data_IF_199553714814
#
_entry.id   IF_199553714814
#
_cell.length_a   1.000
_cell.length_b   1.000
_cell.length_c   1.000
_cell.angle_alpha   90.00
_cell.angle_beta   90.00
_cell.angle_gamma   90.00
#
_symmetry.space_group_name_H-M   'P 1'
#
loop_
_entity.id
_entity.type
_entity.pdbx_description
1 polymer ?
#
# COMPACT_ATOMS: atom_id res chain seq x y z
N UNK A 1 11.23 -13.56 4.38
CA UNK A 1 11.35 -11.63 5.13
C UNK A 1 12.77 -11.47 5.74
N UNK A 2 13.07 -9.95 5.57
CA UNK A 2 14.32 -9.33 5.75
C UNK A 2 15.06 -10.51 7.33
N UNK A 3 16.16 -10.98 6.66
CA UNK A 3 16.86 -12.15 7.61
C UNK A 3 18.15 -11.08 8.31
N UNK A 4 18.68 -10.27 7.88
CA UNK A 4 19.74 -9.36 8.53
C UNK A 4 19.48 -8.72 9.80
N UNK A 5 20.06 -8.40 10.26
CA UNK A 5 19.32 -7.07 11.54
C UNK A 5 19.05 -5.83 10.72
N UNK A 6 20.17 -5.44 10.08
CA UNK A 6 20.66 -3.74 9.26
C UNK A 6 18.95 -3.86 8.21
N UNK A 7 18.63 -5.26 7.72
CA UNK A 7 16.82 -4.98 6.59
C UNK A 7 15.88 -4.83 7.79
N UNK A 8 16.28 -5.60 9.01
CA UNK A 8 14.93 -4.99 9.90
C UNK A 8 14.93 -4.06 10.69
N UNK A 9 15.95 -3.37 10.60
CA UNK A 9 15.85 -1.82 11.24
C UNK A 9 15.79 -1.00 9.98
N UNK A 10 16.22 -0.95 9.12
CA UNK A 10 15.58 -0.17 7.68
C UNK A 10 14.41 -0.48 7.26
N UNK A 11 13.79 -1.39 7.86
CA UNK A 11 12.27 -1.88 7.48
C UNK A 11 11.67 -0.92 8.70
N UNK A 12 11.60 -1.29 9.86
CA UNK A 12 10.96 -0.56 11.67
C UNK A 12 11.44 1.13 10.58
N UNK A 13 12.49 1.89 10.64
CA UNK A 13 12.95 3.50 9.92
C UNK A 13 12.04 4.03 9.03
N UNK A 14 11.38 2.86 7.98
CA UNK A 14 10.70 3.50 6.78
C UNK A 14 9.30 3.69 7.32
N UNK A 15 9.15 2.66 8.70
CA UNK A 15 7.45 3.04 9.19
C UNK A 15 7.67 3.84 10.12
N UNK A 16 8.32 3.98 11.33
CA UNK A 16 8.86 4.83 12.42
C UNK A 16 8.29 7.00 11.41
N UNK A 17 9.31 6.74 10.23
CA UNK A 17 9.35 8.08 10.06
C UNK A 17 8.02 8.24 8.73
N UNK A 18 6.82 7.94 9.04
CA UNK A 18 5.74 7.99 8.38
C UNK A 18 5.36 9.32 9.19
N UNK A 19 4.54 10.19 8.10
CA UNK A 19 3.94 11.53 8.63
C UNK A 19 2.64 10.75 9.27
N UNK A 20 1.87 11.47 10.10
CA UNK A 20 0.49 10.71 10.50
C UNK A 20 -0.37 10.59 9.95
N UNK A 21 -0.77 11.69 8.87
CA UNK A 21 -1.48 11.50 7.15
C UNK A 21 -1.44 9.78 6.80
N UNK A 22 -0.29 9.48 6.78
CA UNK A 22 0.10 7.70 6.38
C UNK A 22 -0.14 7.22 7.27
N UNK A 23 0.59 7.12 8.59
CA UNK A 23 -0.20 6.17 9.56
C UNK A 23 -1.57 5.86 9.74
N UNK A 24 -2.47 6.68 10.00
CA UNK A 24 -3.98 6.81 9.94
C UNK A 24 -4.49 6.16 8.28
N UNK A 25 -4.18 6.23 7.35
CA UNK A 25 -4.33 6.28 5.69
C UNK A 25 -4.48 4.55 5.64
N UNK A 26 -6.09 4.59 4.86
CA UNK A 26 -6.62 3.49 4.31
C UNK A 26 -5.93 2.47 3.47
N UNK A 27 -5.04 2.98 2.64
CA UNK A 27 -4.62 2.05 2.21
C UNK A 27 -2.57 1.85 2.14
N UNK A 28 -2.27 2.71 3.80
CA UNK A 28 -1.08 2.51 4.28
C UNK A 28 -0.58 0.92 4.20
N UNK A 29 -1.21 -0.42 4.51
CA UNK A 29 -0.93 -1.41 4.15
C UNK A 29 -0.44 -1.91 3.22
N UNK A 30 -1.00 -1.31 1.99
CA UNK A 30 -0.74 -1.42 0.38
C UNK A 30 0.44 -1.35 -0.10
N UNK A 31 0.39 0.30 0.29
CA UNK A 31 1.44 1.06 0.00
C UNK A 31 2.51 1.12 0.80
N UNK A 32 2.68 1.02 2.47
CA UNK A 32 4.02 1.46 3.14
C UNK A 32 4.67 2.66 3.25
N UNK A 33 4.11 3.68 2.49
CA UNK A 33 4.43 4.63 2.18
C UNK A 33 5.78 4.90 1.62
N UNK A 34 5.82 3.34 0.78
CA UNK A 34 6.60 3.88 -0.55
C UNK A 34 8.24 3.87 0.13
N UNK A 35 8.84 4.04 -0.84
CA UNK A 35 10.67 4.46 -0.65
C UNK A 35 11.09 5.68 -0.19
N UNK A 36 11.53 5.80 1.13
CA UNK A 36 11.91 6.78 1.24
C UNK A 36 12.37 8.01 0.56
N UNK A 37 13.13 7.79 -0.43
CA UNK A 37 14.26 8.49 -1.46
C UNK A 37 12.75 9.40 -2.58
N UNK A 38 11.66 8.79 -2.00
CA UNK A 38 10.78 9.52 -2.61
C UNK A 38 9.28 10.16 -1.45
N UNK A 39 9.89 10.28 -1.09
CA UNK A 39 9.00 11.31 0.33
C UNK A 39 9.56 12.16 0.56
N UNK A 40 9.23 13.09 -0.39
CA UNK A 40 9.55 14.59 -1.01
C UNK A 40 8.57 15.85 -0.09
N UNK A 41 7.40 15.54 -0.12
CA UNK A 41 5.98 16.18 -0.46
C UNK A 41 6.01 16.46 1.32
N UNK A 42 5.30 17.74 1.12
CA UNK A 42 4.61 18.15 2.61
C UNK A 42 3.25 17.17 2.71
N UNK A 43 2.76 17.13 3.44
CA UNK A 43 1.29 16.52 4.22
C UNK A 43 0.26 17.68 4.29
N UNK A 44 -1.25 17.27 4.23
CA UNK A 44 -1.91 18.36 4.46
C UNK A 44 -1.95 18.94 5.79
N UNK A 45 -1.59 18.55 7.24
CA UNK A 45 -1.09 19.37 7.83
C UNK A 45 0.13 19.18 8.78
N UNK A 46 1.10 19.70 7.22
CA UNK A 46 2.39 20.24 7.41
C UNK A 46 3.79 19.44 8.10
N UNK A 47 3.44 18.20 7.88
CA UNK A 47 4.19 16.96 8.09
C UNK A 47 5.11 16.87 6.77
N UNK A 48 6.35 16.58 6.76
CA UNK A 48 7.29 16.35 5.93
C UNK A 48 7.43 14.26 5.46
N UNK A 49 7.85 14.12 4.68
CA UNK A 49 7.73 12.90 4.62
C UNK A 49 6.51 12.07 3.78
N UNK A 50 5.74 13.06 2.74
CA UNK A 50 4.97 12.38 2.33
C UNK A 50 5.17 11.69 0.08
N UNK A 51 4.94 10.62 0.10
CA UNK A 51 5.41 10.57 -0.85
C UNK A 51 4.88 10.97 -2.50
N UNK A 52 5.64 11.54 -3.09
CA UNK A 52 5.35 12.17 -4.24
C UNK A 52 3.86 11.49 -5.30
N UNK A 53 3.85 10.57 -5.10
CA UNK A 53 2.78 9.40 -5.75
C UNK A 53 1.68 9.26 -4.63
N UNK A 54 1.64 9.85 -3.86
CA UNK A 54 0.37 9.30 -2.61
C UNK A 54 -0.82 9.35 -3.25
N UNK A 55 -1.28 10.14 -4.10
CA UNK A 55 -2.62 10.35 -4.65
C UNK A 55 -2.93 9.31 -5.44
N UNK A 56 -1.73 9.03 -6.70
CA UNK A 56 -2.15 8.25 -7.05
C UNK A 56 -2.04 6.33 -6.70
N UNK A 57 -1.57 6.19 -5.75
CA UNK A 57 -1.47 5.52 -4.77
C UNK A 57 -2.91 5.12 -4.12
N UNK A 58 -3.49 6.10 -3.49
CA UNK A 58 -4.82 6.28 -2.62
C UNK A 58 -5.53 6.13 -4.18
N UNK A 59 -5.89 6.55 -4.96
CA UNK A 59 -6.71 6.46 -6.12
C UNK A 59 -6.65 4.51 -6.90
N UNK A 60 -5.32 3.90 -7.33
CA UNK A 60 -5.27 2.86 -7.44
C UNK A 60 -5.32 1.87 -6.57
N UNK A 61 -4.85 1.72 -5.46
CA UNK A 61 -5.17 0.89 -4.14
C UNK A 61 -6.45 0.66 -4.27
N UNK A 62 -7.65 1.64 -3.86
CA UNK A 62 -8.52 2.13 -3.95
C UNK A 62 -9.92 1.07 -4.97
N UNK A 63 -9.37 1.62 -6.26
CA UNK A 63 -9.87 0.66 -7.59
C UNK A 63 -9.29 -0.68 -7.67
N UNK A 64 -8.18 -0.82 -7.04
CA UNK A 64 -7.93 -2.69 -7.17
C UNK A 64 -8.46 -3.34 -6.29
N UNK A 65 -8.17 -2.54 -4.90
CA UNK A 65 -8.74 -3.89 -3.45
C UNK A 65 -9.46 -4.48 -3.98
N UNK A 66 -10.92 -4.32 -4.33
CA UNK A 66 -11.88 -5.24 -4.77
C UNK A 66 -11.74 -6.71 -5.40
N UNK A 67 -11.07 -6.15 -6.62
CA UNK A 67 -10.31 -7.45 -7.78
C UNK A 67 -9.16 -8.03 -6.79
N UNK A 68 -8.24 -7.56 -6.19
CA UNK A 68 -7.51 -8.20 -6.01
C UNK A 68 -7.70 -9.28 -4.61
N UNK A 69 -8.71 -8.72 -3.67
CA UNK A 69 -9.56 -9.33 -2.57
C UNK A 69 -10.28 -10.85 -3.48
N UNK A 70 -10.59 -10.85 -4.43
CA UNK A 70 -11.59 -11.66 -5.23
C UNK A 70 -10.03 -13.13 -5.67
N UNK A 71 -9.45 -12.26 -6.32
CA UNK A 71 -8.26 -13.39 -6.83
C UNK A 71 -7.25 -13.58 -5.70
N UNK A 72 -7.48 -13.17 -4.38
CA UNK A 72 -6.89 -14.01 -3.47
C UNK A 72 -7.54 -14.99 -2.80
N UNK A 73 -9.01 -14.82 -3.01
CA UNK A 73 -9.72 -15.90 -2.53
C UNK A 73 -9.70 -16.75 -3.43
N UNK A 74 -9.58 -16.86 -4.43
CA UNK A 74 -9.65 -17.52 -5.69
C UNK A 74 -8.92 -18.68 -6.19
N UNK A 75 -7.43 -18.28 -5.28
CA UNK A 75 -6.19 -19.46 -4.91
C UNK A 75 -6.37 -20.61 -5.48
N UNK A 76 -7.26 -20.52 -4.65
CA UNK A 76 -7.64 -22.24 -4.06
C UNK A 76 -9.20 -23.21 -4.79
N UNK A 77 -9.47 -22.66 -5.88
CA UNK A 77 -10.56 -22.24 -6.52
C UNK A 77 -10.28 -22.84 -8.15
N UNK A 78 -11.45 -23.59 -8.48
CA UNK A 78 -11.56 -23.57 -10.08
C UNK A 78 -11.33 -21.48 -10.73
N UNK A 79 -11.06 -21.84 -12.00
CA UNK A 79 -10.78 -20.27 -12.77
C UNK A 79 -12.62 -19.86 -13.11
N UNK A 80 -13.03 -20.96 -13.31
CA UNK A 80 -14.56 -20.80 -13.32
C UNK A 80 -15.33 -19.63 -13.02
N UNK A 81 -15.36 -19.18 -11.52
CA UNK A 81 -15.68 -18.24 -10.89
C UNK A 81 -15.87 -16.64 -11.54
N UNK A 82 -14.58 -16.84 -12.14
CA UNK A 82 -14.13 -15.52 -12.89
C UNK A 82 -15.46 -14.94 -13.83
N UNK A 83 -16.14 -15.82 -14.50
CA UNK A 83 -17.67 -15.69 -15.13
C UNK A 83 -18.43 -15.21 -14.84
N UNK A 84 -18.68 -15.70 -13.21
CA UNK A 84 -19.90 -14.92 -12.40
C UNK A 84 -19.67 -14.13 -11.92
N UNK A 85 -18.50 -13.48 -11.45
CA UNK A 85 -18.10 -12.26 -10.93
C UNK A 85 -18.05 -11.20 -11.64
N UNK A 86 -18.42 -11.44 -12.96
CA UNK A 86 -18.51 -9.85 -14.04
C UNK A 86 -19.61 -10.72 -15.14
N UNK A 87 -20.44 -10.66 -14.74
CA UNK A 87 -21.18 -10.91 -15.72
C UNK A 87 -21.34 -9.53 -16.48
N UNK A 88 -20.62 -9.62 -17.57
CA UNK A 88 -21.22 -9.43 -19.01
C UNK A 88 -22.27 -9.73 -19.15
#
# INVERSE_FOLDING_TARGET
>A
MAQLPEQQQFGRDKYNSLPMQCKTCEVQKYCRGECPKNRFLTTADNEHGLNYLCAGYKRFFRHAKPYMQFMANEIAHPPANVMSRYKI
#
